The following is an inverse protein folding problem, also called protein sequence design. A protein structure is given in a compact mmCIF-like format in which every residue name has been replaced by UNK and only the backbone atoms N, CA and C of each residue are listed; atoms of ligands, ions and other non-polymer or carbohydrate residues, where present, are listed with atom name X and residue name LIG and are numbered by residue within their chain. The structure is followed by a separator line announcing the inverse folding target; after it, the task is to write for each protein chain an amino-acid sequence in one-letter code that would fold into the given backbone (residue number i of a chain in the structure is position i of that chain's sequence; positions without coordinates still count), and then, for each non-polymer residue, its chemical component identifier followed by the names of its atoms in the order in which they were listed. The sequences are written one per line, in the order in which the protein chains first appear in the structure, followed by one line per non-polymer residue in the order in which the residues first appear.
data_IF_820407211564
#
_entry.id   IF_820407211564
#
_cell.length_a   1.000
_cell.length_b   1.000
_cell.length_c   1.000
_cell.angle_alpha   90.00
_cell.angle_beta   90.00
_cell.angle_gamma   90.00
#
_symmetry.space_group_name_H-M   'P 1'
#
loop_
_entity.id
_entity.type
_entity.pdbx_description
1 polymer ?
#
# COMPACT_ATOMS: atom_id res chain seq x y z
N UNK A 1 -22.18 37.43 -12.80
CA UNK A 1 -22.10 37.07 -12.01
C UNK A 1 -22.20 35.45 -11.54
N UNK A 2 -20.96 34.34 -11.92
CA UNK A 2 -21.18 33.45 -11.57
C UNK A 2 -21.80 32.50 -10.31
N UNK A 3 -22.77 32.13 -11.21
CA UNK A 3 -23.43 31.30 -9.95
C UNK A 3 -23.17 29.62 -9.81
N UNK A 4 -22.28 29.24 -8.96
CA UNK A 4 -21.97 27.82 -8.87
C UNK A 4 -23.09 27.16 -8.58
N UNK A 5 -23.34 25.61 -9.08
CA UNK A 5 -24.42 24.87 -8.50
C UNK A 5 -24.06 23.96 -7.43
N UNK A 6 -24.74 23.53 -6.72
CA UNK A 6 -24.10 22.07 -5.55
C UNK A 6 -24.07 21.14 -6.73
N UNK A 7 -24.37 20.49 -7.58
CA UNK A 7 -24.00 19.58 -8.50
C UNK A 7 -22.38 20.09 -8.93
N UNK A 8 -22.21 21.21 -9.88
CA UNK A 8 -20.74 21.24 -9.90
C UNK A 8 -20.16 21.54 -8.63
N UNK A 9 -20.57 21.84 -7.88
CA UNK A 9 -19.13 21.61 -6.43
C UNK A 9 -18.92 20.19 -6.44
N UNK A 10 -20.00 19.25 -6.72
CA UNK A 10 -19.57 17.96 -6.14
C UNK A 10 -19.25 17.05 -7.22
N UNK A 11 -19.40 17.68 -8.92
CA UNK A 11 -18.37 17.05 -9.68
C UNK A 11 -17.34 17.74 -9.70
N UNK A 12 -16.27 18.68 -8.82
CA UNK A 12 -15.33 19.74 -8.81
C UNK A 12 -14.89 18.61 -7.65
N UNK A 13 -15.39 18.32 -6.85
CA UNK A 13 -15.03 17.18 -4.95
C UNK A 13 -14.67 15.92 -5.71
N UNK A 14 -15.77 15.29 -6.53
CA UNK A 14 -15.07 13.86 -7.12
C UNK A 14 -13.91 13.72 -8.06
N UNK A 15 -14.13 14.80 -8.98
CA UNK A 15 -12.61 15.07 -9.81
C UNK A 15 -11.53 15.47 -9.39
N UNK A 16 -11.40 15.73 -7.93
CA UNK A 16 -10.40 15.92 -6.97
C UNK A 16 -9.97 14.77 -6.25
N UNK A 17 -11.05 14.29 -5.35
CA UNK A 17 -10.65 13.04 -5.02
C UNK A 17 -9.98 11.79 -5.81
N UNK A 18 -10.57 11.67 -7.06
CA UNK A 18 -10.09 10.65 -7.93
C UNK A 18 -8.82 11.00 -8.52
N UNK A 19 -8.35 12.40 -8.98
CA UNK A 19 -7.04 12.59 -9.19
C UNK A 19 -6.18 12.39 -7.84
N UNK A 20 -6.24 12.95 -6.39
CA UNK A 20 -6.01 12.39 -5.62
C UNK A 20 -5.19 11.19 -5.26
N UNK A 21 -6.64 10.10 -5.55
CA UNK A 21 -6.73 8.64 -5.59
C UNK A 21 -5.49 8.09 -6.62
N UNK A 22 -5.60 8.69 -8.03
CA UNK A 22 -4.51 8.42 -9.17
C UNK A 22 -3.16 8.53 -8.23
N UNK A 23 -3.09 9.78 -7.77
CA UNK A 23 -1.29 10.12 -7.23
C UNK A 23 -1.23 8.97 -6.46
N UNK A 24 -2.14 8.92 -5.48
CA UNK A 24 -1.60 7.70 -4.49
C UNK A 24 -1.52 6.43 -4.49
N UNK A 25 -1.97 6.10 -5.78
CA UNK A 25 -1.40 4.69 -6.01
C UNK A 25 -0.11 4.76 -6.80
N UNK A 26 0.24 5.90 -7.39
CA UNK A 26 1.72 5.65 -7.91
C UNK A 26 2.34 6.20 -6.93
N UNK A 27 2.27 7.01 -5.70
CA UNK A 27 3.14 7.12 -4.93
C UNK A 27 2.99 6.07 -3.45
N UNK A 28 2.16 5.33 -3.65
CA UNK A 28 2.42 3.63 -2.84
C UNK A 28 2.91 2.85 -3.38
N UNK A 29 2.89 2.56 -5.10
CA UNK A 29 3.54 2.25 -5.66
C UNK A 29 4.99 2.32 -6.05
N UNK A 30 5.51 3.13 -5.33
CA UNK A 30 6.77 3.84 -5.23
C UNK A 30 7.66 3.79 -4.12
N UNK A 31 6.69 4.00 -2.68
CA UNK A 31 7.21 3.90 -1.54
C UNK A 31 6.89 2.85 -0.98
N UNK A 32 6.25 1.61 -1.35
CA UNK A 32 5.68 0.63 -1.01
C UNK A 32 5.70 -0.85 -1.66
N UNK A 33 6.79 -0.86 -2.82
CA UNK A 33 6.50 -1.45 -3.69
C UNK A 33 6.08 -3.32 -3.43
N UNK A 34 6.62 -3.93 -2.61
CA UNK A 34 6.44 -5.03 -2.21
C UNK A 34 5.18 -4.84 -1.57
N UNK A 35 4.44 -3.76 -0.97
CA UNK A 35 3.11 -3.89 -0.19
C UNK A 35 2.04 -4.03 -1.53
N UNK A 36 2.72 -3.17 -2.38
CA UNK A 36 1.51 -2.94 -3.78
C UNK A 36 1.89 -4.08 -4.76
N UNK A 37 2.93 -4.89 -4.38
CA UNK A 37 2.20 -5.71 -5.91
C UNK A 37 1.71 -6.62 -4.67
N UNK A 38 1.94 -6.98 -3.15
CA UNK A 38 1.23 -7.90 -2.61
C UNK A 38 -0.29 -8.00 -2.24
N UNK A 39 -0.71 -6.62 -2.29
CA UNK A 39 -2.08 -6.28 -2.80
C UNK A 39 -2.97 -6.24 -4.21
N UNK A 40 -1.93 -6.00 -5.14
CA UNK A 40 -2.35 -5.81 -6.38
C UNK A 40 -3.07 -4.68 -6.51
N UNK A 41 -3.74 -3.76 -7.26
CA UNK A 41 -4.65 -2.67 -7.69
C UNK A 41 -5.48 -3.19 -7.49
N UNK A 42 -6.54 -3.75 -7.05
CA UNK A 42 -7.36 -3.71 -6.86
C UNK A 42 -7.72 -3.62 -4.69
N UNK A 43 -6.22 -4.21 -4.14
CA UNK A 43 -6.28 -4.04 -2.75
C UNK A 43 -5.69 -2.82 -2.22
N UNK A 44 -4.22 -2.08 -3.31
CA UNK A 44 -4.17 -0.98 -3.05
C UNK A 44 -4.90 0.27 -3.35
N UNK A 45 -6.41 0.41 -4.29
CA UNK A 45 -7.46 1.22 -4.46
C UNK A 45 -8.05 0.61 -2.73
N UNK A 46 -8.48 0.18 -2.53
CA UNK A 46 -9.63 -0.17 -1.27
C UNK A 46 -8.52 0.08 -0.28
N UNK A 47 -7.15 -0.01 0.00
CA UNK A 47 -6.58 0.54 1.12
C UNK A 47 -6.66 2.08 1.14
N UNK A 48 -6.75 2.82 -0.14
CA UNK A 48 -6.79 4.22 -0.22
C UNK A 48 -8.08 4.88 0.24
N UNK A 49 -9.18 3.88 -0.16
CA UNK A 49 -10.84 4.39 -0.13
C UNK A 49 -11.00 4.39 1.70
N UNK A 50 -10.12 3.30 1.93
CA UNK A 50 -10.43 3.09 3.58
C UNK A 50 -9.53 4.20 4.14
N UNK A 51 -8.16 4.80 3.38
CA UNK A 51 -7.37 5.40 4.25
C UNK A 51 -8.16 7.15 4.29
N UNK A 52 -9.16 7.19 3.48
CA UNK A 52 -9.53 8.51 2.97
C UNK A 52 -11.04 8.28 3.78
N UNK A 53 -11.19 7.02 3.94
CA UNK A 53 -12.59 7.59 4.69
C UNK A 53 -12.43 7.75 6.76
N UNK A 54 -10.88 6.87 6.85
CA UNK A 54 -10.43 7.61 8.40
C UNK A 54 -10.17 8.68 8.37
N UNK A 55 -9.47 9.67 7.31
CA UNK A 55 -9.05 10.92 7.21
C UNK A 55 -10.83 12.00 7.08
N UNK A 56 -11.81 11.30 6.66
CA UNK A 56 -12.83 11.94 6.52
C UNK A 56 -13.17 11.92 8.51
N UNK A 57 -13.39 10.71 9.01
CA UNK A 57 -13.73 10.28 10.42
C UNK A 57 -13.02 11.53 11.55
N UNK A 58 -12.00 11.71 11.06
CA UNK A 58 -10.78 12.59 11.92
C UNK A 58 -10.99 13.54 11.60
N UNK A 59 -11.77 14.02 10.55
CA UNK A 59 -11.62 15.56 10.05
C UNK A 59 -10.22 16.26 9.20
N UNK A 60 -9.53 15.07 8.75
CA UNK A 60 -8.43 15.61 7.96
C UNK A 60 -8.29 15.91 6.71
N UNK A 61 -8.45 17.15 6.34
CA UNK A 61 -8.72 18.02 5.31
C UNK A 61 -7.71 17.74 3.95
N UNK A 62 -6.08 18.19 4.75
CA UNK A 62 -5.02 18.16 4.06
C UNK A 62 -4.97 17.36 3.10
N UNK A 63 -4.65 17.61 2.14
CA UNK A 63 -4.47 16.54 1.05
C UNK A 63 -2.54 15.89 1.82
N UNK A 64 -1.64 16.95 1.94
CA UNK A 64 -0.23 15.90 2.62
C UNK A 64 -0.89 15.39 4.04
N UNK A 65 -1.71 15.78 4.86
CA UNK A 65 -1.81 14.66 5.73
C UNK A 65 -2.63 13.81 6.09
N UNK A 66 -3.49 13.59 4.93
CA UNK A 66 -4.64 12.34 4.26
C UNK A 66 -2.98 11.84 3.69
N UNK A 67 -2.15 12.04 2.60
CA UNK A 67 -1.24 11.00 1.99
C UNK A 67 -0.51 10.65 3.50
N UNK A 68 -0.43 11.39 4.20
CA UNK A 68 0.82 10.38 5.50
C UNK A 68 -0.59 9.79 6.02
N UNK A 69 -1.30 10.06 6.77
CA UNK A 69 -1.83 8.83 7.58
C UNK A 69 -2.41 7.47 6.85
N UNK A 70 -2.32 7.68 5.45
CA UNK A 70 -2.35 6.13 4.17
C UNK A 70 -1.27 5.47 4.28
N UNK A 71 -0.25 6.02 4.22
CA UNK A 71 1.34 5.84 4.54
C UNK A 71 1.29 4.78 5.77
N UNK A 72 0.73 5.37 7.14
CA UNK A 72 1.07 5.20 8.27
C UNK A 72 0.60 4.28 8.47
N UNK A 73 -1.28 3.85 7.83
CA UNK A 73 -1.77 2.62 7.95
C UNK A 73 -1.25 1.56 6.73
N UNK A 74 -0.06 1.91 5.76
CA UNK A 74 0.67 0.88 5.42
C UNK A 74 1.20 0.19 6.30
N UNK A 75 2.28 1.45 6.99
CA UNK A 75 3.45 0.65 7.73
C UNK A 75 2.76 -0.15 9.39
N UNK A 76 1.71 -0.17 9.59
CA UNK A 76 0.96 -0.09 10.90
C UNK A 76 0.51 -1.41 10.56
N UNK A 77 -0.58 -1.50 9.50
CA UNK A 77 -1.19 -2.34 9.38
C UNK A 77 -0.80 -3.98 9.06
N UNK A 78 -1.29 -5.07 9.79
CA UNK A 78 -2.00 -6.35 9.10
C UNK A 78 -2.83 -6.20 8.53
N UNK A 79 -2.48 -6.73 7.14
CA UNK A 79 -3.70 -6.46 6.17
C UNK A 79 -5.22 -7.16 6.40
N UNK A 80 -5.35 -7.73 7.30
CA UNK A 80 -6.42 -8.23 7.63
C UNK A 80 -7.36 -7.69 8.50
N UNK A 81 -6.62 -6.64 9.55
CA UNK A 81 -7.25 -6.10 11.07
C UNK A 81 -7.24 -4.56 10.34
N UNK A 82 -8.30 -3.61 11.48
CA UNK A 82 -8.99 -2.47 11.19
C UNK A 82 -7.45 -1.58 11.47
N UNK A 83 -8.31 -0.36 11.80
CA UNK A 83 -7.10 0.77 12.61
C UNK A 83 -6.69 0.16 13.62
N UNK A 84 -5.44 0.39 13.97
CA UNK A 84 -5.38 -0.05 15.92
C UNK A 84 -5.42 0.93 16.54
N UNK A 85 -6.60 0.22 17.83
CA UNK A 85 -6.84 1.25 18.50
C UNK A 85 -6.30 2.14 18.98
N UNK A 86 -5.15 1.83 18.84
CA UNK A 86 -3.71 3.09 19.18
C UNK A 86 -3.27 4.30 18.55
N UNK A 87 -4.12 3.82 17.58
CA UNK A 87 -4.33 4.82 16.37
C UNK A 87 -4.87 6.16 16.40
N UNK A 88 -6.51 5.40 16.60
CA UNK A 88 -8.02 5.99 16.58
C UNK A 88 -7.40 6.59 17.73
N UNK A 89 -6.73 6.68 19.04
CA UNK A 89 -6.53 7.15 20.37
C UNK A 89 -5.56 8.53 20.24
N UNK A 90 -4.69 8.59 19.40
CA UNK A 90 -4.14 9.29 19.22
C UNK A 90 -4.82 10.49 17.97
N UNK A 91 -5.46 10.15 16.98
CA UNK A 91 -6.22 10.90 16.24
C UNK A 91 -7.41 11.44 16.77
N UNK A 92 -8.52 10.82 17.66
CA UNK A 92 -9.20 11.45 17.96
C UNK A 92 -9.02 12.73 19.56
N UNK A 93 -7.75 12.34 19.78
CA UNK A 93 -7.20 14.18 20.67
C UNK A 93 -6.52 15.15 19.78
N UNK A 94 -6.62 14.90 18.10
CA UNK A 94 -6.16 15.66 17.45
C UNK A 94 -7.12 16.59 17.25
N UNK A 95 -6.93 18.32 17.08
CA UNK A 95 -7.74 18.92 16.64
C UNK A 95 -7.57 19.70 15.22
N UNK A 96 -7.70 20.62 14.26
CA UNK A 96 -7.14 20.71 12.87
C UNK A 96 -5.97 21.43 13.40
N UNK A 97 -5.83 22.00 14.56
CA UNK A 97 -4.19 23.11 14.36
C UNK A 97 -3.31 22.01 14.74
N UNK A 98 -3.46 20.88 15.51
CA UNK A 98 -2.41 20.16 15.81
C UNK A 98 -2.33 18.40 15.02
N UNK A 99 -3.44 18.16 14.27
CA UNK A 99 -3.82 16.83 13.52
C UNK A 99 -2.00 16.62 12.67
N UNK A 100 -1.40 17.51 12.12
CA UNK A 100 -0.11 17.10 11.37
C UNK A 100 1.06 16.97 12.56
N UNK A 101 1.21 17.65 13.37
CA UNK A 101 1.81 17.04 14.54
C UNK A 101 1.71 16.01 15.64
N UNK A 102 0.74 15.65 15.53
CA UNK A 102 -0.35 14.44 15.88
C UNK A 102 0.09 12.93 14.65
N UNK A 103 0.41 13.57 13.33
CA UNK A 103 0.33 12.32 12.71
C UNK A 103 2.00 12.37 12.62
N UNK A 104 2.88 13.40 12.68
CA UNK A 104 4.30 13.29 13.20
C UNK A 104 4.47 11.96 14.52
N UNK A 105 4.01 12.52 15.35
CA UNK A 105 4.27 11.81 16.83
C UNK A 105 3.94 9.97 16.31
N UNK A 106 2.49 9.97 15.68
CA UNK A 106 2.00 8.64 15.48
C UNK A 106 3.01 7.98 14.51
N UNK A 107 3.91 8.67 13.42
CA UNK A 107 4.53 8.01 13.25
C UNK A 107 5.62 7.72 13.74
N UNK A 108 6.48 8.52 14.55
CA UNK A 108 7.30 7.87 15.97
C UNK A 108 7.69 6.96 16.44
N UNK A 109 6.04 6.63 16.85
CA UNK A 109 5.63 5.62 17.77
C UNK A 109 5.07 4.59 16.95
N UNK A 110 5.02 4.21 15.53
CA UNK A 110 4.91 3.22 14.35
C UNK A 110 6.23 2.94 14.21
N UNK A 111 7.17 3.54 14.25
CA UNK A 111 8.79 3.23 13.92
C UNK A 111 9.18 2.55 14.98
N UNK A 112 8.84 3.37 16.58
CA UNK A 112 9.71 2.51 17.44
C UNK A 112 9.10 1.28 17.80
N UNK A 113 7.40 0.60 17.63
CA UNK A 113 6.62 -0.43 17.38
C UNK A 113 7.53 -1.49 16.91
N UNK A 114 7.73 -1.28 15.05
CA UNK A 114 8.20 -1.77 14.26
C UNK A 114 9.76 -2.26 14.83
N UNK A 115 10.41 -1.18 15.22
CA UNK A 115 11.48 -1.77 16.22
C UNK A 115 11.65 -2.50 17.10
N UNK A 116 10.32 -2.44 18.23
CA UNK A 116 10.26 -3.22 19.32
C UNK A 116 9.97 -4.45 18.64
N UNK A 117 8.81 -4.98 17.78
CA UNK A 117 8.50 -6.32 17.44
C UNK A 117 9.79 -7.15 17.65
N UNK A 118 9.50 -8.40 18.40
CA UNK A 118 9.94 -9.78 18.17
C UNK A 118 10.22 -10.51 16.88
N UNK A 119 10.73 -10.97 15.90
CA UNK A 119 10.47 -12.00 14.94
C UNK A 119 10.10 -13.09 15.62
N UNK A 120 8.52 -13.10 16.32
CA UNK A 120 7.75 -14.14 16.63
C UNK A 120 6.66 -14.18 15.78
N UNK A 121 6.41 -15.21 14.63
CA UNK A 121 6.56 -16.35 14.67
C UNK A 121 7.19 -16.70 12.89
N UNK A 122 8.19 -17.03 12.59
CA UNK A 122 8.88 -17.37 11.25
C UNK A 122 8.40 -18.62 11.40
N UNK A 123 7.22 -18.95 10.79
CA UNK A 123 6.87 -20.49 10.17
C UNK A 123 7.87 -21.03 10.61
N UNK A 124 7.99 -22.33 10.95
CA UNK A 124 9.02 -23.52 10.62
C UNK A 124 10.08 -23.41 8.93
N UNK A 125 8.77 -23.43 8.24
CA UNK A 125 9.02 -23.17 6.84
C UNK A 125 9.91 -21.87 6.10
N UNK A 126 9.47 -20.93 6.88
CA UNK A 126 10.06 -19.92 6.81
C UNK A 126 11.84 -19.99 7.22
N UNK A 127 12.01 -20.88 8.36
CA UNK A 127 13.11 -21.07 8.63
C UNK A 127 13.86 -22.44 8.02
N UNK A 128 12.97 -22.60 6.89
CA UNK A 128 13.74 -24.13 6.30
C UNK A 128 14.43 -23.46 5.31
N UNK A 129 13.28 -22.69 4.86
CA UNK A 129 13.82 -21.76 3.39
C UNK A 129 15.00 -20.78 3.25
N UNK A 130 15.06 -19.90 4.43
CA UNK A 130 16.24 -18.98 4.96
C UNK A 130 17.47 -20.32 5.57
N UNK A 131 17.32 -20.99 6.09
CA UNK A 131 18.38 -22.43 6.21
C UNK A 131 19.10 -22.71 4.89
N UNK A 132 18.07 -23.50 3.98
CA UNK A 132 18.54 -23.54 2.50
C UNK A 132 19.38 -22.31 1.39
N UNK A 133 19.09 -21.31 1.78
CA UNK A 133 19.93 -19.79 1.31
C UNK A 133 21.19 -19.85 2.29
N UNK A 134 21.01 -20.10 3.48
CA UNK A 134 22.06 -19.30 4.07
C UNK A 134 22.97 -20.65 4.34
N UNK A 135 22.96 -22.16 4.01
CA UNK A 135 23.64 -22.79 3.90
C UNK A 135 24.13 -23.46 2.61
N UNK A 136 25.03 -22.97 2.12
CA UNK A 136 25.32 -23.03 0.79
C UNK A 136 25.91 -23.79 -0.28
N UNK A 137 24.50 -24.36 -1.21
CA UNK A 137 25.17 -25.14 -2.20
C UNK A 137 24.32 -24.66 -3.61
N UNK A 138 24.81 -23.27 -4.02
CA UNK A 138 24.23 -22.86 -5.05
C UNK A 138 25.37 -23.99 -6.29
N UNK A 139 24.47 -24.78 -7.29
CA UNK A 139 25.47 -25.37 -8.10
C UNK A 139 26.59 -24.03 -9.07
N UNK A 140 27.92 -24.51 -9.34
CA UNK A 140 28.64 -23.16 -10.12
C UNK A 140 27.95 -23.23 -11.37
N UNK A 141 27.40 -22.06 -11.35
CA UNK A 141 26.78 -21.10 -13.09
C UNK A 141 28.00 -21.53 -13.43
N UNK A 142 28.12 -22.68 -14.00
CA UNK A 142 29.27 -22.63 -15.58
C UNK A 142 28.61 -23.82 -16.08
N UNK A 143 28.91 -23.68 -17.51
CA UNK A 143 28.77 -25.04 -18.47
C UNK A 143 27.37 -25.39 -19.19
N UNK A 144 26.76 -24.58 -19.68
CA UNK A 144 26.31 -25.42 -21.60
C UNK A 144 24.85 -26.01 -20.75
N UNK A 145 23.81 -25.12 -20.81
CA UNK A 145 22.64 -25.35 -21.79
C UNK A 145 22.41 -25.14 -22.95
N UNK A 146 23.50 -26.67 -24.00
CA UNK A 146 23.43 -26.47 -25.20
C UNK A 146 22.31 -25.46 -25.86
N UNK A 147 22.54 -24.51 -26.35
CA UNK A 147 21.60 -24.01 -27.88
C UNK A 147 20.64 -24.73 -28.68
N UNK A 148 19.73 -25.63 -28.63
CA UNK A 148 19.52 -26.47 -28.97
C UNK A 148 17.97 -26.73 -28.85
N UNK A 149 17.18 -25.82 -28.59
CA UNK A 149 15.85 -26.26 -29.26
C UNK A 149 14.93 -24.93 -29.24
N UNK A 150 14.62 -24.22 -30.37
CA UNK A 150 14.00 -23.18 -30.49
C UNK A 150 12.59 -22.95 -29.88
N UNK A 151 12.61 -22.24 -28.52
CA UNK A 151 11.19 -21.99 -27.96
C UNK A 151 10.01 -21.59 -29.63
N UNK A 152 9.20 -22.56 -29.32
CA UNK A 152 8.32 -22.80 -30.88
C UNK A 152 7.43 -21.91 -29.79
N UNK A 153 6.86 -20.48 -30.47
CA UNK A 153 5.58 -19.48 -29.83
C UNK A 153 4.58 -20.67 -30.71
N UNK A 154 3.63 -20.35 -29.35
CA UNK A 154 2.35 -20.54 -29.09
C UNK A 154 1.77 -20.46 -30.17
N UNK A 155 0.48 -21.78 -31.13
CA UNK A 155 0.18 -21.33 -31.84
C UNK A 155 -1.22 -20.61 -31.77
N UNK A 156 -1.85 -19.64 -32.40
CA UNK A 156 -2.76 -19.14 -32.55
C UNK A 156 -4.64 -19.55 -32.62
N UNK A 157 -5.34 -18.99 -31.77
CA UNK A 157 -6.33 -19.71 -32.04
C UNK A 157 -6.99 -19.80 -33.21
N UNK A 158 -7.69 -20.91 -33.74
CA UNK A 158 -8.18 -20.76 -35.23
C UNK A 158 -9.31 -19.73 -35.01
N UNK A 159 -9.54 -19.01 -36.22
CA UNK A 159 -10.87 -17.83 -36.05
C UNK A 159 -11.97 -18.32 -36.26
N UNK A 160 -12.82 -18.21 -35.45
CA UNK A 160 -14.73 -18.28 -35.91
C UNK A 160 -14.67 -17.81 -37.33
N UNK A 161 -14.97 -19.15 -37.82
CA UNK A 161 -16.08 -18.85 -39.17
C UNK A 161 -17.21 -19.17 -39.61
N UNK A 162 -18.27 -18.65 -39.34
CA UNK A 162 -19.57 -18.72 -40.02
C UNK A 162 -20.56 -19.08 -38.93
#
# INVERSE_FOLDING_TARGET
MLKITREQMDDFRQRSVRGFQERMVAHLGERFPLLSAALGGQGVTAMIEKGLGSAALHGIVKEKDVCRLIELLCLVRDVKEGEPGWMTQVLDLATPANISARLEQLGAMASERLAQAPEEEADPAQKEAAAALSSGEAPPFDERAGVEDPVTPCPAAPGRSG
#
